data_IF_947634653602
#
_entry.id   IF_947634653602
#
_cell.length_a   1.000
_cell.length_b   1.000
_cell.length_c   1.000
_cell.angle_alpha   90.00
_cell.angle_beta   90.00
_cell.angle_gamma   90.00
#
_symmetry.space_group_name_H-M   'P 1'
#
loop_
_entity.id
_entity.type
_entity.pdbx_description
1 polymer ?
#
# COMPACT_ATOMS: atom_id res chain seq x y z
N UNK A 1 0.09 4.00 17.12
CA UNK A 1 -0.40 3.46 15.95
C UNK A 1 -0.73 4.13 14.74
N UNK A 2 -0.09 4.23 13.61
CA UNK A 2 0.09 5.02 12.91
C UNK A 2 -1.51 5.37 12.15
N UNK A 3 -2.03 6.60 12.68
CA UNK A 3 -3.89 6.84 12.21
C UNK A 3 -3.68 6.79 10.45
N UNK A 4 -2.89 7.15 9.57
CA UNK A 4 -2.64 7.09 8.26
C UNK A 4 -3.07 5.85 7.91
N UNK A 5 -2.09 4.85 8.20
CA UNK A 5 -2.18 3.50 7.98
C UNK A 5 -3.97 2.83 8.38
N UNK A 6 -4.43 3.25 9.17
CA UNK A 6 -5.91 2.50 9.26
C UNK A 6 -6.78 3.36 8.53
N UNK A 7 -6.63 4.59 8.52
CA UNK A 7 -7.26 5.29 7.34
C UNK A 7 -7.01 4.66 6.36
N UNK A 8 -6.13 4.36 5.46
CA UNK A 8 -6.05 3.86 4.42
C UNK A 8 -6.23 2.50 4.01
N UNK A 9 -6.07 1.34 5.45
CA UNK A 9 -6.49 0.22 5.50
C UNK A 9 -8.35 -0.12 5.54
N UNK A 10 -9.06 0.82 6.11
CA UNK A 10 -10.06 1.07 6.11
C UNK A 10 -10.54 1.28 4.57
N UNK A 11 -10.21 2.46 3.88
CA UNK A 11 -10.96 2.59 2.32
C UNK A 11 -10.61 1.48 1.33
N UNK A 12 -9.51 0.59 1.92
CA UNK A 12 -8.78 -0.41 1.06
C UNK A 12 -9.72 -1.38 1.34
N UNK A 13 -10.34 -1.68 1.96
CA UNK A 13 -11.21 -2.69 2.44
C UNK A 13 -12.11 -3.01 1.90
N UNK A 14 -12.82 -1.91 1.79
CA UNK A 14 -14.07 -1.88 0.43
C UNK A 14 -13.80 -2.09 -1.42
N UNK A 15 -12.81 -1.29 -1.17
CA UNK A 15 -11.86 -1.94 -3.03
C UNK A 15 -11.53 -3.20 -3.07
N UNK A 16 -11.06 -3.89 -1.81
CA UNK A 16 -10.71 -5.26 -1.79
C UNK A 16 -12.45 -6.50 -2.10
N UNK A 17 -13.24 -5.69 -1.61
CA UNK A 17 -14.63 -6.56 -1.40
C UNK A 17 -14.12 -7.98 -1.01
N UNK A 18 -13.71 -7.69 0.13
CA UNK A 18 -14.06 -9.51 1.13
C UNK A 18 -12.84 -10.21 0.85
N UNK A 19 -11.73 -9.75 -0.38
CA UNK A 19 -10.49 -10.72 -1.13
C UNK A 19 -9.55 -11.12 0.38
N UNK A 20 -9.31 -12.47 0.38
CA UNK A 20 -8.33 -13.05 1.25
C UNK A 20 -6.83 -12.63 1.18
N UNK A 21 -6.76 -11.54 0.29
CA UNK A 21 -5.68 -11.52 -0.06
C UNK A 21 -5.69 -9.97 0.49
N UNK A 22 -6.34 -9.34 1.30
CA UNK A 22 -6.64 -7.72 2.12
C UNK A 22 -6.18 -8.31 3.54
N UNK A 23 -6.53 -9.33 4.07
CA UNK A 23 -6.55 -9.47 5.35
C UNK A 23 -4.84 -10.09 5.34
N UNK A 24 -4.60 -11.26 4.16
CA UNK A 24 -2.80 -11.48 4.50
C UNK A 24 -1.74 -10.46 4.42
N UNK A 25 -2.53 -9.31 3.89
CA UNK A 25 -1.48 -8.24 3.38
C UNK A 25 -1.65 -7.36 4.54
N UNK A 26 -2.74 -7.05 5.37
CA UNK A 26 -2.63 -6.69 6.80
C UNK A 26 -2.10 -7.18 7.87
N UNK A 27 -1.65 -8.51 7.99
CA UNK A 27 -1.71 -9.11 8.85
C UNK A 27 -0.29 -9.61 8.76
N UNK A 28 0.37 -9.78 7.62
CA UNK A 28 1.88 -10.07 6.92
C UNK A 28 2.54 -9.12 7.79
N UNK A 29 3.72 -9.59 8.38
CA UNK A 29 4.92 -8.84 8.71
C UNK A 29 6.57 -8.69 7.46
N UNK A 30 6.14 -9.39 6.76
CA UNK A 30 7.22 -9.98 6.03
C UNK A 30 7.53 -9.22 4.78
N UNK A 31 8.20 -8.24 4.81
CA UNK A 31 8.80 -6.99 3.69
C UNK A 31 8.80 -7.93 2.07
N UNK A 32 9.24 -9.23 2.04
CA UNK A 32 9.69 -9.56 0.93
C UNK A 32 8.24 -10.44 0.33
N UNK A 33 7.28 -10.31 0.69
CA UNK A 33 5.51 -10.69 0.47
C UNK A 33 5.08 -9.29 0.18
N UNK A 34 5.40 -8.29 0.77
CA UNK A 34 4.94 -6.79 0.09
C UNK A 34 5.92 -6.09 -0.98
N UNK A 35 6.79 -6.48 -1.11
CA UNK A 35 8.02 -6.15 -2.21
C UNK A 35 7.42 -7.00 -3.63
N UNK A 36 6.93 -8.63 -2.81
CA UNK A 36 6.31 -9.38 -4.20
C UNK A 36 4.87 -8.83 -4.76
N UNK A 37 4.11 -8.23 -4.11
CA UNK A 37 3.16 -7.55 -4.57
C UNK A 37 3.22 -6.23 -5.25
N UNK A 38 4.27 -5.66 -5.49
CA UNK A 38 4.73 -4.65 -5.89
C UNK A 38 5.29 -4.97 -7.21
N UNK A 39 5.54 -5.78 -7.87
CA UNK A 39 5.85 -6.39 -9.08
C UNK A 39 5.24 -7.38 -9.92
N UNK A 40 4.53 -7.77 -9.12
CA UNK A 40 3.74 -8.89 -9.24
C UNK A 40 2.50 -8.40 -10.43
N UNK A 41 2.57 -9.11 -12.14
CA UNK A 41 1.56 -8.57 -12.99
C UNK A 41 0.24 -8.75 -12.30
N UNK A 42 -0.93 -7.99 -12.63
CA UNK A 42 -2.28 -8.21 -12.50
C UNK A 42 -2.76 -8.42 -10.43
N UNK A 43 -1.73 -8.21 -10.24
CA UNK A 43 -2.48 -7.57 -8.59
C UNK A 43 -3.49 -5.95 -9.10
N UNK A 44 -4.78 -6.14 -8.26
CA UNK A 44 -5.18 -4.83 -8.28
C UNK A 44 -4.68 -3.49 -7.19
N UNK A 45 -4.83 -2.29 -7.21
CA UNK A 45 -3.99 -1.65 -7.01
C UNK A 45 -4.18 -0.78 -5.33
N UNK A 46 -4.92 -1.48 -4.72
CA UNK A 46 -5.30 -1.55 -3.72
C UNK A 46 -4.35 -2.55 -2.85
N UNK A 47 -4.26 -3.03 -3.49
CA UNK A 47 -2.52 -4.55 -3.27
C UNK A 47 -1.60 -3.98 -2.89
N UNK A 48 -1.17 -3.14 -4.34
CA UNK A 48 -0.22 -2.59 -4.58
C UNK A 48 0.13 -1.01 -3.71
N UNK A 49 -0.83 -0.56 -3.10
CA UNK A 49 -0.71 1.14 -2.52
C UNK A 49 -0.87 0.44 -0.84
N UNK A 50 -1.48 -0.83 -0.36
CA UNK A 50 -0.92 -1.74 0.59
C UNK A 50 0.53 -1.80 1.24
N UNK A 51 0.98 -2.47 0.26
CA UNK A 51 2.13 -2.82 0.01
C UNK A 51 3.41 -1.96 0.32
N UNK A 52 2.97 -0.92 -0.92
CA UNK A 52 3.86 0.36 -0.94
C UNK A 52 3.79 1.36 0.38
N UNK A 53 2.59 1.46 0.54
CA UNK A 53 2.93 2.25 1.88
C UNK A 53 3.29 2.07 2.72
N UNK A 54 3.17 0.60 3.65
CA UNK A 54 4.23 -0.01 4.37
C UNK A 54 5.59 -0.36 4.53
N UNK A 55 6.12 -0.68 3.05
CA UNK A 55 7.31 -1.04 2.84
C UNK A 55 7.92 0.29 2.93
N UNK A 56 7.31 1.26 2.88
CA UNK A 56 7.26 2.97 2.93
C UNK A 56 7.82 3.59 4.13
N UNK A 57 7.18 3.11 4.84
CA UNK A 57 7.19 3.31 6.21
C UNK A 57 8.16 2.38 7.13
N UNK A 58 8.46 1.37 6.55
CA UNK A 58 9.60 0.31 7.33
C UNK A 58 11.17 1.06 6.42
N UNK A 59 10.63 1.61 5.30
CA UNK A 59 12.38 2.37 5.06
C UNK A 59 12.88 1.68 3.75
N UNK A 60 11.66 0.74 3.10
CA UNK A 60 12.17 0.15 2.15
C UNK A 60 12.37 0.40 0.44
N UNK A 61 12.98 0.51 0.16
CA UNK A 61 13.70 1.74 -1.46
C UNK A 61 12.68 0.83 -2.03
N UNK A 62 12.26 -0.11 -2.10
CA UNK A 62 11.36 -1.06 -3.72
C UNK A 62 10.03 -0.81 -3.23
N UNK A 63 9.69 0.28 -2.45
CA UNK A 63 8.16 1.25 -2.23
C UNK A 63 8.55 2.41 -3.30
N UNK A 64 9.51 3.22 -3.74
CA UNK A 64 9.90 4.37 -3.95
C UNK A 64 8.98 4.26 -5.46
N UNK A 65 9.24 3.75 -6.39
CA UNK A 65 8.53 3.83 -7.60
C UNK A 65 7.44 3.92 -7.23
N UNK A 66 6.24 2.86 -6.70
CA UNK A 66 5.00 2.47 -6.32
C UNK A 66 4.24 3.74 -5.77
N UNK A 67 5.27 4.46 -4.88
CA UNK A 67 4.72 5.56 -3.76
C UNK A 67 4.54 6.94 -4.79
N UNK A 68 5.95 6.81 -5.76
CA UNK A 68 5.77 8.05 -6.54
C UNK A 68 4.88 7.92 -7.73
N UNK A 69 4.43 7.29 -8.18
CA UNK A 69 3.22 6.85 -8.77
C UNK A 69 1.90 6.65 -8.20
N UNK A 70 1.64 6.71 -7.04
CA UNK A 70 0.38 7.00 -5.95
C UNK A 70 0.53 7.97 -5.66
N UNK A 71 1.93 8.72 -5.36
CA UNK A 71 1.25 10.31 -5.42
C UNK A 71 0.90 11.44 -6.62
N UNK A 72 1.27 10.67 -8.29
CA UNK A 72 0.51 11.45 -9.12
C UNK A 72 -0.92 10.74 -9.53
N UNK A 73 -1.40 9.99 -8.67
CA UNK A 73 -2.99 9.75 -9.10
C UNK A 73 -3.80 10.84 -8.78
N UNK A 74 -5.07 10.41 -9.49
CA UNK A 74 -5.87 11.59 -9.31
C UNK A 74 -7.20 11.55 -8.17
N UNK A 75 -6.73 10.63 -7.51
CA UNK A 75 -7.39 10.23 -6.08
C UNK A 75 -6.59 11.16 -5.06
N UNK A 76 -7.27 12.09 -4.70
CA UNK A 76 -6.55 12.99 -3.65
C UNK A 76 -5.95 11.87 -2.13
N UNK A 77 -6.84 11.21 -1.92
CA UNK A 77 -6.50 10.54 -1.05
C UNK A 77 -5.08 9.35 -1.22
N UNK A 78 -4.82 8.52 -2.10
CA UNK A 78 -3.67 8.04 -2.78
C UNK A 78 -2.62 8.70 -2.81
N UNK A 79 -2.77 9.85 -2.99
CA UNK A 79 -1.35 11.43 -2.92
C UNK A 79 -1.17 11.67 -1.46
N UNK A 80 -1.97 11.52 -0.69
CA UNK A 80 -1.75 12.20 0.94
C UNK A 80 -0.58 11.03 1.46
N UNK A 81 -1.59 9.66 1.23
CA UNK A 81 -1.18 8.33 1.86
C UNK A 81 0.27 7.96 1.36
N UNK A 82 0.99 8.07 -0.17
CA UNK A 82 1.84 7.93 -0.72
C UNK A 82 2.81 9.31 -0.20
N UNK A 83 2.54 10.57 -0.02
CA UNK A 83 3.32 11.52 0.26
C UNK A 83 3.25 11.11 2.15
N UNK A 84 2.93 10.85 2.81
CA UNK A 84 3.07 10.49 4.14
C UNK A 84 4.01 9.12 4.09
N UNK A 85 4.01 8.00 3.59
CA UNK A 85 4.99 6.81 3.43
C UNK A 85 6.16 7.38 3.36
N UNK A 86 6.10 8.69 2.34
CA UNK A 86 7.76 9.33 1.82
C UNK A 86 8.66 10.03 2.84
N UNK A 87 7.77 10.48 3.64
CA UNK A 87 7.94 11.87 4.57
C UNK A 87 9.08 11.21 5.98
#
# INVERSE_FOLDING_TARGET
>A
MDEELRSLLDRLRDEAAGSAAYDLLVATDDNEVLARVLVEPGRPLWAREIAAFRLGRAGDRRAFEALVLLLNHRDPERCVSAAHALA
#
